data_IF_799094363425
#
_entry.id   IF_799094363425
#
_cell.length_a   1.000
_cell.length_b   1.000
_cell.length_c   1.000
_cell.angle_alpha   90.00
_cell.angle_beta   90.00
_cell.angle_gamma   90.00
#
_symmetry.space_group_name_H-M   'P 1'
#
loop_
_entity.id
_entity.type
_entity.pdbx_description
1 polymer ?
#
# COMPACT_ATOMS: atom_id res chain seq x y z
N UNK A 1 -35.44 -1.08 6.34
CA UNK A 1 -34.06 -1.85 7.59
C UNK A 1 -33.63 -3.55 6.70
N UNK A 2 -32.58 -3.10 6.34
CA UNK A 2 -31.23 -4.62 5.68
C UNK A 2 -30.74 -4.38 4.91
N UNK A 3 -30.49 -3.26 3.75
CA UNK A 3 -29.85 -3.19 2.47
C UNK A 3 -28.51 -2.21 2.84
N UNK A 4 -28.43 -1.18 3.59
CA UNK A 4 -28.05 -0.03 3.66
C UNK A 4 -26.67 -0.27 4.57
N UNK A 5 -26.63 -1.50 5.79
CA UNK A 5 -25.58 -1.47 6.56
C UNK A 5 -24.07 -2.62 5.59
N UNK A 6 -24.39 -3.07 4.64
CA UNK A 6 -23.27 -3.57 3.87
C UNK A 6 -22.59 -2.75 3.10
N UNK A 7 -22.76 -1.39 2.59
CA UNK A 7 -21.97 -0.60 2.12
C UNK A 7 -21.31 0.26 2.77
N UNK A 8 -21.78 0.46 4.39
CA UNK A 8 -20.44 1.19 5.10
C UNK A 8 -19.83 -0.18 6.25
N UNK A 9 -19.13 -1.02 5.85
CA UNK A 9 -18.24 -1.99 6.45
C UNK A 9 -16.99 -1.88 5.45
N UNK A 10 -17.34 -1.84 3.95
CA UNK A 10 -16.05 -1.40 3.51
C UNK A 10 -15.45 0.16 3.16
N UNK A 11 -16.04 1.22 4.19
CA UNK A 11 -15.10 2.43 4.16
C UNK A 11 -14.42 1.76 5.72
N UNK A 12 -14.54 1.08 6.72
CA UNK A 12 -14.01 1.38 7.71
C UNK A 12 -12.69 0.75 7.55
N UNK A 13 -12.33 -0.76 6.64
CA UNK A 13 -11.42 -1.55 6.44
C UNK A 13 -10.58 -0.93 5.72
N UNK A 14 -10.65 0.20 5.03
CA UNK A 14 -9.72 0.85 4.20
C UNK A 14 -8.73 1.92 4.83
N UNK A 15 -9.07 2.43 6.34
CA UNK A 15 -8.23 3.03 7.18
C UNK A 15 -7.50 2.28 8.36
N UNK A 16 -7.53 1.09 8.82
CA UNK A 16 -6.62 0.50 9.42
C UNK A 16 -5.48 -0.46 9.06
N UNK A 17 -5.41 -0.84 7.67
CA UNK A 17 -4.10 -1.69 7.01
C UNK A 17 -3.92 -1.29 5.56
N UNK A 18 -4.06 -0.25 5.48
CA UNK A 18 -3.43 0.52 3.95
C UNK A 18 -1.65 0.47 4.70
N UNK A 19 -1.05 0.09 4.07
CA UNK A 19 0.25 -0.13 4.07
C UNK A 19 1.13 1.61 4.15
N UNK A 20 0.23 2.67 4.04
CA UNK A 20 0.60 3.48 3.57
C UNK A 20 0.98 4.57 4.81
N UNK A 21 0.56 3.83 5.94
CA UNK A 21 0.98 4.80 6.97
C UNK A 21 2.30 4.16 8.19
N UNK A 22 3.25 2.48 7.21
CA UNK A 22 3.73 2.21 7.83
C UNK A 22 5.19 3.55 7.99
N UNK A 23 5.73 3.07 9.28
CA UNK A 23 7.40 3.99 9.18
C UNK A 23 8.19 3.04 8.59
N UNK A 24 9.15 3.28 7.70
CA UNK A 24 10.44 3.22 7.45
C UNK A 24 11.54 3.47 7.87
N UNK A 25 12.12 2.71 8.99
CA UNK A 25 13.94 2.93 8.94
C UNK A 25 14.65 2.51 7.37
N UNK A 26 15.57 3.47 7.35
CA UNK A 26 17.25 3.01 6.55
C UNK A 26 18.32 2.68 7.91
N UNK A 27 18.55 1.53 7.89
CA UNK A 27 19.22 0.70 8.88
C UNK A 27 18.95 1.03 10.37
N UNK A 28 17.91 1.16 10.84
CA UNK A 28 17.50 1.16 12.00
C UNK A 28 17.32 2.74 12.07
N UNK A 29 17.29 3.71 11.35
CA UNK A 29 16.95 5.08 11.94
C UNK A 29 16.19 5.35 10.76
N UNK A 30 15.18 6.53 11.81
CA UNK A 30 14.32 7.33 11.08
C UNK A 30 14.67 8.11 10.25
N UNK A 31 14.73 7.89 9.04
CA UNK A 31 15.34 8.99 7.62
C UNK A 31 13.95 9.89 7.03
N UNK A 32 14.29 11.13 6.16
CA UNK A 32 13.15 10.87 5.69
C UNK A 32 13.33 10.57 4.19
N UNK A 33 12.14 9.79 4.24
CA UNK A 33 11.65 8.43 2.70
C UNK A 33 10.33 9.15 2.25
N UNK A 34 10.13 10.34 2.20
CA UNK A 34 8.86 11.11 1.54
C UNK A 34 9.12 10.99 -0.10
N UNK A 35 10.14 11.01 -0.67
CA UNK A 35 10.88 10.79 -2.11
C UNK A 35 10.55 9.31 -2.59
N UNK A 36 11.25 8.79 -1.78
CA UNK A 36 11.24 6.76 -2.18
C UNK A 36 10.02 6.48 -2.10
N UNK A 37 8.91 6.82 -1.15
CA UNK A 37 7.72 6.69 -0.69
C UNK A 37 7.39 7.15 -2.08
N UNK A 38 7.27 8.14 -2.40
CA UNK A 38 6.15 8.56 -3.85
C UNK A 38 6.53 7.77 -4.51
N UNK A 39 7.73 7.51 -5.01
CA UNK A 39 8.21 6.83 -5.98
C UNK A 39 7.96 5.32 -6.20
N UNK A 40 8.37 4.74 -5.03
CA UNK A 40 7.51 3.44 -4.92
C UNK A 40 5.80 3.44 -4.87
N UNK A 41 5.31 4.35 -4.95
CA UNK A 41 3.78 4.27 -4.53
C UNK A 41 3.12 4.41 -6.12
N UNK A 42 4.36 5.28 -7.36
CA UNK A 42 3.85 5.18 -8.50
C UNK A 42 4.01 3.76 -9.00
N UNK A 43 5.30 3.48 -8.63
CA UNK A 43 5.67 2.05 -9.41
C UNK A 43 5.02 0.69 -8.99
N UNK A 44 4.25 0.73 -8.20
CA UNK A 44 3.46 -0.04 -7.00
C UNK A 44 2.28 -0.18 -7.85
N UNK A 45 1.41 0.90 -8.12
CA UNK A 45 0.45 1.20 -8.40
C UNK A 45 0.20 1.00 -10.37
N UNK A 46 1.69 1.03 -10.82
CA UNK A 46 1.86 1.01 -12.27
C UNK A 46 1.24 -0.89 -12.38
N UNK A 47 2.31 -1.01 -11.86
CA UNK A 47 2.72 -2.82 -11.70
C UNK A 47 1.60 -3.42 -10.95
N UNK A 48 1.00 -2.67 -10.55
CA UNK A 48 -0.53 -3.53 -9.99
C UNK A 48 -1.81 -3.46 -11.09
N UNK A 49 -1.91 -2.10 -11.44
CA UNK A 49 -2.58 -2.37 -13.07
C UNK A 49 -2.73 -3.29 -14.03
N UNK A 50 -1.21 -3.10 -14.56
CA UNK A 50 -0.72 -4.24 -15.51
C UNK A 50 -1.09 -5.53 -15.13
N UNK A 51 -0.50 -6.08 -13.95
CA UNK A 51 -0.95 -7.48 -13.22
C UNK A 51 -2.48 -7.69 -13.10
N UNK A 52 -3.20 -6.53 -12.83
CA UNK A 52 -5.19 -7.09 -12.72
C UNK A 52 -5.70 -6.66 -14.14
N UNK A 53 -4.76 -6.61 -14.91
CA UNK A 53 -5.42 -6.63 -16.75
C UNK A 53 -6.54 -4.94 -16.76
N UNK A 54 -5.92 -3.96 -15.82
CA UNK A 54 -6.81 -2.63 -15.87
C UNK A 54 -7.95 -2.85 -15.25
N UNK A 55 -8.67 -4.43 -14.63
CA UNK A 55 -9.94 -4.41 -14.71
C UNK A 55 -10.90 -4.33 -13.21
N UNK A 56 -9.74 -4.71 -12.00
CA UNK A 56 -10.00 -4.63 -10.31
C UNK A 56 -9.41 -3.87 -9.60
N UNK A 57 -9.51 -2.70 -9.89
CA UNK A 57 -9.60 -2.24 -8.43
C UNK A 57 -10.62 -2.60 -7.49
N UNK A 58 -9.76 -3.65 -6.69
CA UNK A 58 -10.23 -4.04 -5.78
C UNK A 58 -9.62 -4.83 -4.75
N UNK A 59 -10.09 -5.48 -3.36
CA UNK A 59 -9.28 -6.60 -3.16
C UNK A 59 -7.69 -6.88 -3.69
N UNK A 60 -7.77 -7.58 -4.43
CA UNK A 60 -6.46 -8.33 -5.14
C UNK A 60 -5.37 -7.13 -5.70
N UNK A 61 -5.98 -6.28 -6.55
CA UNK A 61 -5.30 -5.02 -6.68
C UNK A 61 -4.42 -4.31 -5.52
N UNK A 62 -5.18 -3.86 -4.50
CA UNK A 62 -4.83 -3.49 -3.00
C UNK A 62 -3.40 -3.99 -2.43
N UNK A 63 -4.00 -5.54 -2.68
CA UNK A 63 -2.53 -6.66 -1.99
C UNK A 63 -1.36 -6.79 -2.85
N UNK A 64 -2.14 -6.86 -4.25
CA UNK A 64 -0.88 -6.53 -5.02
C UNK A 64 0.05 -5.09 -5.39
N UNK A 65 -0.80 -4.28 -5.02
CA UNK A 65 -0.16 -2.68 -5.08
C UNK A 65 1.25 -2.57 -3.80
N UNK A 66 0.29 -3.00 -2.41
CA UNK A 66 0.73 -3.55 -1.55
C UNK A 66 2.05 -4.13 -1.23
N UNK A 67 1.99 -5.63 -2.15
CA UNK A 67 3.49 -6.18 -2.37
C UNK A 67 4.57 -5.25 -2.72
N UNK A 68 4.12 -4.67 -4.15
CA UNK A 68 5.34 -3.83 -4.80
C UNK A 68 5.32 -3.06 -3.98
N UNK A 69 5.16 -2.22 -3.26
CA UNK A 69 5.33 -0.80 -2.80
C UNK A 69 6.58 -1.42 -1.36
N UNK A 70 6.21 -2.51 -0.84
CA UNK A 70 6.96 -2.92 -0.17
C UNK A 70 8.34 -3.61 -0.42
N UNK A 71 8.28 -4.49 -1.89
CA UNK A 71 9.29 -4.65 -2.44
C UNK A 71 10.31 -3.62 -2.97
N UNK A 72 9.55 -2.47 -3.13
CA UNK A 72 10.32 -1.55 -4.03
C UNK A 72 11.10 -0.06 -2.64
N UNK A 73 10.64 -0.21 -1.64
CA UNK A 73 11.15 -0.17 -0.30
C UNK A 73 12.41 -0.63 -0.06
N UNK A 74 12.23 -1.82 0.02
CA UNK A 74 13.13 -2.79 0.61
C UNK A 74 14.32 -2.89 -0.52
N UNK A 75 13.79 -2.56 -1.78
CA UNK A 75 15.17 -2.10 -3.14
C UNK A 75 15.68 -1.50 -2.94
N UNK A 76 15.34 -0.04 -2.15
CA UNK A 76 15.60 0.75 -2.00
C UNK A 76 16.96 0.68 -0.57
N UNK A 77 16.89 0.28 0.08
CA UNK A 77 16.96 -0.04 1.73
C UNK A 77 16.42 0.27 2.78
N UNK A 78 15.69 0.59 2.43
CA UNK A 78 13.92 0.74 3.86
C UNK A 78 13.71 -0.41 4.27
N UNK A 79 13.82 -0.39 5.61
CA UNK A 79 12.60 -1.67 6.50
C UNK A 79 11.38 -1.52 6.89
N UNK A 80 10.36 -2.39 6.57
CA UNK A 80 9.14 -2.03 6.74
C UNK A 80 9.45 -1.53 8.67
N UNK A 81 8.82 -0.97 9.06
CA UNK A 81 8.49 -0.92 11.18
C UNK A 81 6.97 -0.55 10.87
N UNK A 82 6.49 -1.61 11.54
CA UNK A 82 5.42 -1.99 12.07
C UNK A 82 4.88 -0.92 13.49
N UNK A 83 5.54 -0.44 14.06
CA UNK A 83 5.68 0.43 15.48
C UNK A 83 4.68 1.62 15.59
#
# INVERSE_FOLDING_TARGET
MKKIAVLMVIIVCGCASTPYNGKYTLNGEDVDYSIERKQCQIEATEKAFENSHGNELGAAWASLRRKNMLACMKEKGFEWNQE
#
